data_IF_368122868111
#
_entry.id   IF_368122868111
#
_cell.length_a   1.000
_cell.length_b   1.000
_cell.length_c   1.000
_cell.angle_alpha   90.00
_cell.angle_beta   90.00
_cell.angle_gamma   90.00
#
_symmetry.space_group_name_H-M   'P 1'
#
loop_
_entity.id
_entity.type
_entity.pdbx_description
1 polymer ?
#
# COMPACT_ATOMS: atom_id res chain seq x y z
N UNK A 1 -8.71 18.03 25.26
CA UNK A 1 -7.93 16.74 24.78
C UNK A 1 -8.05 16.58 23.83
N UNK A 2 -6.73 15.87 22.73
CA UNK A 2 -6.50 15.75 21.69
C UNK A 2 -7.08 13.89 21.66
N UNK A 3 -8.18 13.89 20.96
CA UNK A 3 -8.67 12.05 21.21
C UNK A 3 -7.87 11.26 20.32
N UNK A 4 -6.11 10.57 21.20
CA UNK A 4 -5.56 9.64 21.11
C UNK A 4 -6.38 8.57 20.79
N UNK A 5 -6.30 8.31 19.19
CA UNK A 5 -7.11 7.00 19.13
C UNK A 5 -5.45 5.78 19.49
N UNK A 6 -6.18 4.97 19.89
CA UNK A 6 -5.34 3.97 20.15
C UNK A 6 -4.90 3.11 18.63
N UNK A 7 -3.43 2.98 18.66
CA UNK A 7 -3.41 2.47 17.33
C UNK A 7 -2.88 0.73 17.64
N UNK A 8 -3.30 -0.08 16.95
CA UNK A 8 -3.22 -1.55 16.84
C UNK A 8 -1.44 -1.73 16.45
N UNK A 9 -0.80 -3.21 17.13
CA UNK A 9 -0.03 -3.07 16.35
C UNK A 9 0.06 -3.54 14.84
N UNK A 10 0.25 -4.09 13.93
CA UNK A 10 0.07 -3.28 12.21
C UNK A 10 0.48 -5.07 12.36
N UNK A 11 -1.10 -5.47 11.10
CA UNK A 11 -1.45 -7.39 11.05
C UNK A 11 -0.01 -7.24 10.00
N UNK A 12 0.61 -8.30 10.24
CA UNK A 12 1.95 -8.60 9.15
C UNK A 12 2.08 -9.62 8.84
N UNK A 13 1.82 -9.79 7.24
CA UNK A 13 1.88 -11.09 6.79
C UNK A 13 2.83 -12.15 6.90
N UNK A 14 4.32 -11.55 7.50
CA UNK A 14 5.22 -12.16 8.14
C UNK A 14 5.46 -12.06 9.31
N UNK A 15 6.01 -13.19 10.10
CA UNK A 15 6.15 -13.47 11.53
C UNK A 15 7.30 -12.73 12.07
N UNK A 16 7.57 -12.35 13.33
CA UNK A 16 9.03 -12.06 13.76
C UNK A 16 10.25 -12.74 13.31
N UNK A 17 10.07 -14.18 13.39
CA UNK A 17 11.28 -15.17 12.50
C UNK A 17 11.47 -15.12 11.47
N UNK A 18 10.78 -14.39 10.27
CA UNK A 18 10.37 -14.37 8.92
C UNK A 18 9.16 -15.26 8.24
N UNK A 19 8.87 -16.44 8.91
CA UNK A 19 7.55 -16.82 8.32
C UNK A 19 7.16 -16.53 7.88
N UNK A 20 6.17 -16.69 6.86
CA UNK A 20 5.30 -16.22 5.80
C UNK A 20 3.71 -16.96 6.64
N UNK A 21 2.70 -16.07 7.27
CA UNK A 21 1.96 -16.46 8.10
C UNK A 21 0.51 -17.15 7.53
N UNK A 22 -0.16 -17.87 7.57
CA UNK A 22 -1.43 -18.05 6.87
C UNK A 22 -2.27 -17.53 7.02
N UNK A 23 -3.30 -17.54 6.15
CA UNK A 23 -4.84 -17.09 5.73
C UNK A 23 -5.28 -16.97 7.46
N UNK A 24 -5.47 -17.92 7.93
CA UNK A 24 -6.30 -18.14 9.37
C UNK A 24 -4.75 -17.34 10.35
N UNK A 25 -4.20 -17.34 10.09
CA UNK A 25 -3.35 -16.44 11.32
C UNK A 25 -3.11 -15.17 11.22
N UNK A 26 -3.64 -14.53 10.23
CA UNK A 26 -3.87 -13.08 9.28
C UNK A 26 -4.94 -12.71 10.03
N UNK A 27 -6.03 -13.74 9.56
CA UNK A 27 -7.44 -13.33 10.21
C UNK A 27 -7.69 -13.16 11.47
N UNK A 28 -7.27 -13.88 12.50
CA UNK A 28 -7.01 -14.10 13.68
C UNK A 28 -6.23 -12.70 14.27
N UNK A 29 -4.89 -12.25 13.92
CA UNK A 29 -4.65 -11.06 13.59
C UNK A 29 -5.87 -9.91 13.96
N UNK A 30 -6.32 -10.20 12.64
CA UNK A 30 -7.51 -9.21 12.42
C UNK A 30 -8.89 -8.96 13.50
N UNK A 31 -8.80 -10.29 13.77
CA UNK A 31 -9.79 -10.72 15.46
C UNK A 31 -9.52 -9.98 16.56
N UNK A 32 -8.12 -9.74 16.86
CA UNK A 32 -7.85 -8.98 17.72
C UNK A 32 -7.31 -7.79 17.89
N UNK A 33 -7.93 -6.99 16.85
CA UNK A 33 -8.02 -5.62 16.54
C UNK A 33 -9.01 -5.12 17.85
N UNK A 34 -9.11 -4.92 19.00
CA UNK A 34 -10.25 -4.06 19.03
C UNK A 34 -11.14 -2.76 18.38
N UNK A 35 -12.78 -2.93 18.91
CA UNK A 35 -13.37 -1.58 18.79
C UNK A 35 -12.93 -0.45 18.78
N UNK A 36 -13.09 0.52 18.26
CA UNK A 36 -12.36 2.02 18.63
C UNK A 36 -10.87 2.33 18.37
N UNK A 37 -10.24 0.84 17.94
CA UNK A 37 -8.66 0.90 17.36
C UNK A 37 -8.67 0.99 15.75
N UNK A 38 -7.70 1.96 15.41
CA UNK A 38 -6.59 1.49 14.27
C UNK A 38 -6.24 0.74 13.86
N UNK A 39 -6.88 -0.17 13.26
CA UNK A 39 -5.82 -1.34 12.72
C UNK A 39 -5.06 -0.66 11.36
N UNK A 40 -4.21 -1.08 10.93
CA UNK A 40 -3.36 -1.54 9.91
C UNK A 40 -2.44 -2.13 9.29
N UNK A 41 -2.29 -2.92 8.00
CA UNK A 41 -1.19 -3.87 7.85
C UNK A 41 -1.33 -4.12 6.37
N UNK A 42 -0.76 -5.20 5.96
CA UNK A 42 -0.86 -5.74 4.73
C UNK A 42 -1.68 -6.86 4.66
N UNK A 43 -2.60 -6.51 4.16
CA UNK A 43 -4.02 -7.42 4.68
C UNK A 43 -4.33 -7.96 2.58
N UNK A 44 -4.38 -9.50 2.65
CA UNK A 44 -5.11 -10.03 0.96
C UNK A 44 -6.44 -9.54 1.47
N UNK A 45 -6.98 -9.35 0.26
CA UNK A 45 -8.58 -9.32 0.27
C UNK A 45 -8.88 -10.75 -0.01
N UNK A 46 -9.23 -11.72 0.86
CA UNK A 46 -9.40 -13.06 0.48
C UNK A 46 -10.72 -12.63 1.27
N UNK A 47 -11.68 -13.85 0.62
CA UNK A 47 -13.43 -13.54 0.81
C UNK A 47 -13.71 -13.55 2.55
N UNK A 48 -13.19 -14.13 3.40
CA UNK A 48 -12.98 -14.05 4.59
C UNK A 48 -12.61 -12.79 5.53
N UNK A 49 -11.39 -12.65 4.72
CA UNK A 49 -10.52 -11.45 5.30
C UNK A 49 -11.79 -9.94 4.65
N UNK A 50 -12.03 -9.59 3.85
CA UNK A 50 -13.31 -8.98 2.80
C UNK A 50 -14.87 -8.87 3.95
N UNK A 51 -14.88 -10.10 4.39
CA UNK A 51 -16.50 -10.20 5.32
C UNK A 51 -16.31 -9.82 6.36
N UNK A 52 -15.07 -10.12 7.09
CA UNK A 52 -14.47 -9.85 8.69
C UNK A 52 -14.50 -8.37 8.62
N UNK A 53 -13.46 -7.48 7.89
CA UNK A 53 -13.48 -6.18 7.68
C UNK A 53 -14.44 -5.36 7.36
N UNK A 54 -15.73 -5.12 6.49
CA UNK A 54 -16.60 -5.43 6.19
C UNK A 54 -18.12 -5.53 6.68
N UNK A 55 -17.80 -5.82 8.07
CA UNK A 55 -19.07 -5.47 8.98
C UNK A 55 -18.92 -3.98 9.22
N UNK A 56 -20.67 -4.46 9.79
CA UNK A 56 -21.23 -2.98 10.07
C UNK A 56 -20.28 -2.29 11.09
N UNK A 57 -20.37 -0.97 11.40
CA UNK A 57 -19.66 -0.14 12.35
C UNK A 57 -18.38 -0.10 11.52
N UNK A 58 -17.28 -0.25 10.77
CA UNK A 58 -16.07 -0.78 10.96
C UNK A 58 -15.97 0.27 9.37
N UNK A 59 -15.24 1.39 9.30
CA UNK A 59 -14.54 1.89 7.77
C UNK A 59 -13.36 1.34 7.83
N UNK A 60 -13.10 1.27 6.56
CA UNK A 60 -12.15 0.33 5.77
C UNK A 60 -11.44 0.93 4.33
N UNK A 61 -10.28 1.43 4.73
CA UNK A 61 -9.28 1.95 3.74
C UNK A 61 -8.11 1.36 3.02
N UNK A 62 -8.86 1.03 1.62
CA UNK A 62 -7.31 0.13 0.99
C UNK A 62 -6.43 1.42 0.44
N UNK A 63 -5.48 1.76 0.46
CA UNK A 63 -4.32 2.68 -0.42
C UNK A 63 -3.55 2.02 -1.41
N UNK A 64 -3.41 2.36 -2.46
CA UNK A 64 -2.70 1.23 -3.43
C UNK A 64 -1.59 2.87 -4.02
N UNK A 65 -0.96 2.49 -5.34
CA UNK A 65 0.06 3.77 -5.47
C UNK A 65 0.13 2.97 -7.15
N UNK A 66 1.22 4.16 -8.16
CA UNK A 66 1.63 3.95 -9.23
C UNK A 66 2.44 2.49 -8.97
N UNK A 67 2.40 1.60 -9.81
CA UNK A 67 3.54 0.47 -9.65
C UNK A 67 4.44 0.85 -10.13
N UNK A 68 4.94 1.43 -10.89
CA UNK A 68 6.42 2.04 -11.20
C UNK A 68 6.92 2.77 -10.18
N UNK A 69 6.29 3.92 -9.35
CA UNK A 69 6.90 4.79 -8.16
C UNK A 69 7.00 3.61 -7.14
N UNK A 70 6.23 2.70 -7.10
CA UNK A 70 6.02 1.74 -5.70
C UNK A 70 7.37 0.54 -6.20
N UNK A 71 7.92 0.58 -7.39
CA UNK A 71 8.95 -0.37 -7.33
C UNK A 71 10.45 -0.01 -6.79
N UNK A 72 10.29 1.62 -7.52
CA UNK A 72 11.62 2.30 -7.29
C UNK A 72 11.53 3.04 -5.56
N UNK A 73 10.67 2.72 -4.85
CA UNK A 73 10.46 3.15 -3.76
C UNK A 73 10.88 2.07 -3.02
N UNK A 74 10.37 0.88 -3.41
CA UNK A 74 10.83 -0.60 -2.46
C UNK A 74 12.60 -0.53 -3.17
N UNK A 75 12.94 -0.56 -4.29
CA UNK A 75 14.09 -0.74 -4.34
C UNK A 75 15.42 -0.35 -3.28
N UNK A 76 14.98 1.57 -2.92
CA UNK A 76 15.53 2.15 -2.10
C UNK A 76 15.42 1.78 -0.69
N UNK A 77 14.15 1.18 -0.40
CA UNK A 77 13.70 0.88 0.83
C UNK A 77 14.85 -0.45 1.11
N UNK A 78 14.63 -1.47 0.50
CA UNK A 78 15.48 -2.59 0.59
C UNK A 78 17.09 -2.15 1.08
N UNK A 79 17.15 -1.20 0.31
CA UNK A 79 19.45 -1.17 -0.42
C UNK A 79 19.42 -0.03 0.47
N UNK A 80 18.69 0.89 1.11
CA UNK A 80 19.42 2.53 1.66
C UNK A 80 18.32 2.44 3.05
N UNK A 81 17.43 1.94 3.65
CA UNK A 81 17.04 2.46 4.67
C UNK A 81 16.60 0.89 5.41
N UNK A 82 16.38 -0.36 5.15
CA UNK A 82 16.68 -1.29 6.18
C UNK A 82 17.13 -2.51 5.33
N UNK A 83 18.34 -2.41 5.99
CA UNK A 83 19.46 -3.57 6.39
C UNK A 83 18.84 -5.10 6.45
N UNK A 84 17.65 -5.20 7.75
CA UNK A 84 17.46 -6.45 7.77
C UNK A 84 16.02 -6.62 6.57
N UNK A 85 16.15 -6.21 5.41
CA UNK A 85 15.10 -6.21 4.56
C UNK A 85 15.68 -7.53 3.95
N UNK A 86 14.80 -8.91 3.74
CA UNK A 86 15.04 -10.07 2.90
C UNK A 86 15.74 -10.09 1.27
N UNK A 87 15.84 -8.78 1.03
CA UNK A 87 16.52 -8.68 -0.47
C UNK A 87 17.43 -7.60 -0.54
N UNK A 88 18.25 -7.08 1.04
CA UNK A 88 19.30 -5.92 0.96
C UNK A 88 20.30 -6.65 0.48
N UNK A 89 20.76 -7.78 0.77
CA UNK A 89 22.31 -8.30 0.42
C UNK A 89 22.20 -8.29 -0.96
N UNK A 90 21.37 -9.09 -1.59
CA UNK A 90 20.92 -9.55 -3.13
C UNK A 90 20.99 -8.04 -3.95
N UNK A 91 20.03 -7.17 -3.86
CA UNK A 91 20.08 -5.86 -4.15
C UNK A 91 21.04 -5.58 -4.28
N UNK A 92 21.76 -5.20 -3.45
CA UNK A 92 23.52 -4.21 -2.80
C UNK A 92 25.08 -5.41 -3.90
N UNK A 93 24.48 -6.56 -4.02
CA UNK A 93 25.35 -7.30 -4.72
C UNK A 93 25.02 -6.53 -6.70
N UNK A 94 24.12 -6.14 -6.95
CA UNK A 94 23.67 -6.12 -8.36
C UNK A 94 24.45 -4.59 -8.41
N UNK A 95 24.82 -4.37 -9.67
CA UNK A 95 26.00 -3.31 -10.32
C UNK A 95 25.53 -2.00 -10.11
N UNK A 96 23.93 -1.97 -10.24
CA UNK A 96 22.83 -0.92 -10.35
C UNK A 96 21.48 -0.87 -9.93
N UNK A 97 21.11 0.36 -9.76
CA UNK A 97 19.53 0.37 -9.43
C UNK A 97 19.24 -0.10 -10.73
N UNK A 98 19.08 0.13 -12.02
CA UNK A 98 18.55 -0.47 -13.28
C UNK A 98 18.61 -2.15 -13.10
N UNK A 99 19.72 -2.88 -12.45
CA UNK A 99 19.53 -3.87 -12.46
C UNK A 99 18.52 -4.33 -11.31
N UNK A 100 18.51 -3.83 -10.37
CA UNK A 100 17.43 -3.98 -8.92
C UNK A 100 15.92 -4.03 -9.32
N UNK A 101 15.63 -2.75 -10.52
CA UNK A 101 14.47 -2.65 -10.86
C UNK A 101 13.84 -3.86 -11.83
N UNK A 102 15.30 -4.55 -12.60
CA UNK A 102 14.49 -5.53 -13.68
C UNK A 102 13.93 -6.42 -12.73
N UNK A 103 14.69 -6.93 -11.07
CA UNK A 103 14.44 -8.09 -10.37
C UNK A 103 12.86 -6.98 -9.87
N UNK A 104 13.18 -6.21 -9.10
CA UNK A 104 11.68 -5.99 -8.84
C UNK A 104 10.37 -5.86 -9.78
N UNK A 105 10.44 -5.47 -11.06
CA UNK A 105 9.68 -6.00 -12.31
C UNK A 105 9.37 -7.38 -11.83
N UNK A 106 10.42 -8.03 -12.56
CA UNK A 106 10.29 -9.85 -13.04
C UNK A 106 10.21 -10.50 -11.65
N UNK A 107 10.00 -9.90 -10.50
CA UNK A 107 10.23 -11.12 -9.22
C UNK A 107 11.41 -11.79 -9.60
N UNK A 108 11.69 -12.82 -8.20
CA UNK A 108 13.33 -13.57 -8.19
C UNK A 108 12.37 -14.89 -7.63
N UNK A 109 13.10 -16.17 -7.42
CA UNK A 109 12.44 -17.47 -7.10
C UNK A 109 13.79 -18.22 -7.32
N UNK A 110 14.59 -17.88 -6.22
CA UNK A 110 15.89 -19.00 -6.26
C UNK A 110 16.38 -18.34 -4.61
N UNK A 111 17.13 -19.69 -4.11
CA UNK A 111 18.93 -19.70 -3.67
C UNK A 111 17.78 -18.77 -2.49
N UNK A 112 16.77 -19.13 -2.43
CA UNK A 112 15.95 -19.01 -0.61
C UNK A 112 15.45 -17.50 -0.85
N UNK A 113 15.41 -16.92 -1.68
CA UNK A 113 15.38 -15.25 -2.02
C UNK A 113 13.70 -15.62 -2.89
N UNK A 114 12.54 -15.07 -2.80
CA UNK A 114 11.44 -14.98 -3.06
C UNK A 114 10.81 -13.42 -2.82
N UNK A 115 10.43 -13.22 -4.13
CA UNK A 115 9.91 -12.16 -4.17
C UNK A 115 9.13 -12.22 -5.43
N UNK A 116 7.75 -12.06 -5.51
CA UNK A 116 6.88 -11.95 -6.84
C UNK A 116 6.61 -10.72 -7.83
N UNK A 117 6.69 -11.25 -8.52
CA UNK A 117 6.82 -10.17 -9.90
C UNK A 117 5.71 -8.77 -9.56
N UNK A 118 5.88 -8.21 -10.06
CA UNK A 118 5.04 -6.75 -10.39
C UNK A 118 3.31 -6.88 -10.76
N UNK A 119 3.46 -7.97 -11.52
CA UNK A 119 2.01 -8.50 -12.09
C UNK A 119 1.34 -9.29 -10.69
N UNK A 120 2.01 -10.24 -10.34
CA UNK A 120 1.27 -10.77 -8.97
C UNK A 120 0.95 -9.69 -7.98
N UNK A 121 1.81 -8.93 -7.50
CA UNK A 121 1.45 -8.47 -6.34
C UNK A 121 0.29 -7.19 -6.17
N UNK A 122 -0.13 -6.70 -7.78
CA UNK A 122 -0.97 -6.30 -7.93
C UNK A 122 -2.60 -7.15 -8.20
N UNK A 123 -2.28 -8.26 -8.32
CA UNK A 123 -3.30 -9.11 -8.06
C UNK A 123 -4.21 -9.20 -6.93
N UNK A 124 -3.56 -8.31 -6.02
CA UNK A 124 -4.01 -8.44 -4.65
C UNK A 124 -4.70 -7.28 -4.25
N UNK A 125 -4.03 -6.24 -5.04
CA UNK A 125 -4.91 -4.44 -5.38
C UNK A 125 -6.04 -4.65 -6.21
N UNK A 126 -6.33 -5.26 -7.34
CA UNK A 126 -7.86 -5.52 -8.02
C UNK A 126 -8.57 -6.25 -7.33
N UNK A 127 -8.10 -7.18 -6.19
CA UNK A 127 -9.35 -7.96 -5.37
C UNK A 127 -9.88 -7.10 -4.36
N UNK A 128 -8.62 -6.12 -3.78
CA UNK A 128 -9.55 -4.79 -3.08
C UNK A 128 -10.11 -3.88 -3.85
N UNK A 129 -10.15 -3.74 -4.88
CA UNK A 129 -10.70 -2.78 -6.06
C UNK A 129 -12.19 -3.40 -6.50
N UNK A 130 -12.23 -4.67 -6.29
CA UNK A 130 -13.58 -5.19 -6.77
C UNK A 130 -14.68 -5.13 -5.42
N UNK A 131 -13.97 -5.45 -4.54
CA UNK A 131 -14.36 -5.32 -2.81
C UNK A 131 -14.94 -4.50 -2.95
N UNK A 132 -14.34 -3.52 -3.26
CA UNK A 132 -15.05 -2.07 -3.06
C UNK A 132 -16.07 -1.62 -3.50
N UNK A 133 -16.45 -2.28 -4.57
CA UNK A 133 -17.31 -1.67 -5.58
C UNK A 133 -18.54 -2.41 -5.01
N UNK A 134 -18.69 -3.27 -3.71
CA UNK A 134 -19.66 -4.00 -3.05
C UNK A 134 -20.00 -3.92 -1.92
N UNK A 135 -18.70 -3.43 -1.09
CA UNK A 135 -18.53 -3.75 0.22
C UNK A 135 -18.21 -1.80 0.91
N UNK A 136 -18.68 -1.55 1.63
CA UNK A 136 -17.64 -0.44 2.35
C UNK A 136 -15.80 -0.12 3.11
N UNK A 137 -14.91 -0.58 1.42
CA UNK A 137 -14.01 -0.26 1.70
C UNK A 137 -13.68 0.85 0.74
N UNK A 138 -13.15 2.23 0.60
CA UNK A 138 -12.40 3.10 -0.03
C UNK A 138 -11.09 3.38 -0.29
N UNK A 139 -11.27 2.94 -1.91
CA UNK A 139 -9.82 2.86 -2.15
C UNK A 139 -9.46 3.95 -2.64
N UNK A 140 -8.00 4.31 -2.23
CA UNK A 140 -7.29 5.27 -2.34
C UNK A 140 -6.61 5.48 -2.85
N UNK A 141 -6.09 6.41 -4.08
CA UNK A 141 -4.19 6.42 -4.64
C UNK A 141 -3.74 7.03 -3.63
N UNK A 142 -2.30 6.48 -3.42
CA UNK A 142 -1.51 7.66 -2.61
C UNK A 142 -1.40 8.79 -3.94
N UNK A 143 -1.59 8.75 -5.04
CA UNK A 143 -1.28 10.24 -5.78
C UNK A 143 -2.22 11.33 -5.56
N UNK A 144 -3.35 10.78 -4.97
CA UNK A 144 -5.06 11.34 -4.22
C UNK A 144 -4.28 12.13 -2.97
N UNK A 145 -3.42 11.16 -2.21
CA UNK A 145 -3.19 12.34 -1.11
C UNK A 145 -2.36 13.06 -0.76
N UNK A 146 -1.55 13.23 -2.04
CA UNK A 146 -0.38 14.37 -2.70
C UNK A 146 -1.04 15.45 -3.18
N UNK A 147 -1.61 15.46 -4.37
CA UNK A 147 -2.25 16.08 -5.40
C UNK A 147 -3.76 16.86 -4.76
N UNK A 148 -4.01 15.64 -4.39
CA UNK A 148 -5.80 15.94 -3.86
C UNK A 148 -6.73 15.82 -2.21
N UNK A 149 -5.04 16.27 -1.46
CA UNK A 149 -5.00 15.90 -0.23
C UNK A 149 -6.49 16.16 0.71
N UNK A 150 -7.31 17.44 0.22
CA UNK A 150 -8.05 18.04 1.18
C UNK A 150 -9.48 17.29 0.74
N UNK A 151 -9.55 17.12 -1.01
CA UNK A 151 -10.95 15.97 -1.38
C UNK A 151 -10.20 14.90 -0.73
N UNK A 152 -9.30 13.89 -0.91
CA UNK A 152 -9.38 12.83 -0.69
C UNK A 152 -9.27 12.38 1.04
N UNK A 153 -9.13 13.81 1.91
CA UNK A 153 -9.33 12.99 3.37
C UNK A 153 -11.06 13.76 3.77
N UNK A 154 -11.33 14.78 3.04
CA UNK A 154 -13.07 15.18 3.20
C UNK A 154 -13.67 13.14 2.67
N UNK A 155 -13.46 12.59 1.69
CA UNK A 155 -13.75 11.39 1.24
C UNK A 155 -13.71 10.71 2.31
N UNK A 156 -12.57 10.10 2.58
CA UNK A 156 -12.54 9.44 4.34
C UNK A 156 -13.11 9.73 5.33
N UNK A 157 -13.37 11.00 5.73
CA UNK A 157 -14.25 11.56 6.42
C UNK A 157 -15.77 11.35 6.16
N UNK A 158 -16.31 11.13 4.96
CA UNK A 158 -17.47 10.69 4.49
C UNK A 158 -17.88 9.21 4.63
N UNK A 159 -16.47 8.50 5.18
CA UNK A 159 -16.82 6.78 4.77
C UNK A 159 -17.11 6.56 6.32
N UNK A 160 -16.36 7.33 7.60
CA UNK A 160 -16.47 7.26 8.92
C UNK A 160 -18.14 7.88 9.05
N UNK A 161 -18.38 9.12 8.60
CA UNK A 161 -19.68 9.67 8.99
C UNK A 161 -20.83 8.16 8.44
N UNK A 162 -21.22 7.86 7.30
CA UNK A 162 -21.66 6.52 6.57
C UNK A 162 -21.78 5.21 7.81
N UNK A 163 -21.07 4.90 8.86
CA UNK A 163 -21.16 4.13 9.76
C UNK A 163 -21.64 4.09 11.13
N UNK A 164 -22.30 5.79 10.84
CA UNK A 164 -22.93 6.27 12.04
C UNK A 164 -21.92 6.54 13.36
N UNK A 165 -20.49 6.51 13.08
CA UNK A 165 -19.32 6.83 13.97
C UNK A 165 -19.09 8.27 14.43
N UNK A 166 -19.22 8.52 15.32
CA UNK A 166 -19.36 10.21 15.61
C UNK A 166 -18.00 10.82 15.65
N UNK A 167 -18.26 11.64 14.57
CA UNK A 167 -16.71 12.72 14.56
C UNK A 167 -17.22 14.00 15.81
N UNK A 168 -16.18 13.74 16.46
CA UNK A 168 -16.29 14.69 17.99
C UNK A 168 -16.10 16.28 17.83
N UNK A 169 -15.51 16.58 16.26
CA UNK A 169 -15.32 18.06 15.87
C UNK A 169 -16.17 18.64 14.94
N UNK A 170 -16.29 19.78 14.39
CA UNK A 170 -16.78 20.37 13.45
C UNK A 170 -15.81 19.83 11.84
N UNK A 171 -16.54 19.21 11.24
CA UNK A 171 -16.07 18.80 9.98
C UNK A 171 -14.45 19.37 9.45
N UNK A 172 -14.59 20.84 9.55
CA UNK A 172 -13.16 21.58 9.24
C UNK A 172 -12.31 21.48 10.36
N UNK A 173 -12.68 21.57 11.42
CA UNK A 173 -11.71 21.19 12.35
C UNK A 173 -11.31 19.59 12.20
N UNK A 174 -12.00 18.94 11.93
CA UNK A 174 -11.50 17.71 11.76
C UNK A 174 -10.35 17.78 10.86
N UNK A 175 -11.04 17.99 9.49
CA UNK A 175 -9.81 17.78 8.83
C UNK A 175 -8.66 18.77 9.09
N UNK A 176 -8.69 19.82 10.04
CA UNK A 176 -7.25 20.78 10.06
C UNK A 176 -6.67 19.64 10.39
N UNK A 177 -7.43 19.20 12.14
CA UNK A 177 -6.50 18.17 12.68
C UNK A 177 -5.82 16.80 11.37
N UNK A 178 -6.34 16.62 10.62
CA UNK A 178 -6.17 15.46 9.91
C UNK A 178 -4.77 16.07 8.99
N UNK A 179 -5.22 17.00 8.49
CA UNK A 179 -3.63 17.61 7.74
C UNK A 179 -2.46 18.11 8.45
N UNK A 180 -3.09 18.32 9.62
CA UNK A 180 -1.32 19.22 10.64
C UNK A 180 -1.04 17.76 11.26
N UNK A 181 -1.76 16.60 11.10
CA UNK A 181 -1.18 15.16 11.47
C UNK A 181 -0.06 14.50 10.82
N UNK A 182 -0.52 15.11 9.30
CA UNK A 182 0.52 14.35 8.27
C UNK A 182 1.60 14.61 8.45
N UNK A 183 2.90 14.10 8.92
CA UNK A 183 4.38 14.07 8.99
C UNK A 183 5.21 13.52 8.61
N UNK A 184 5.03 13.09 7.48
CA UNK A 184 5.79 12.20 6.30
C UNK A 184 7.50 12.04 6.72
N UNK A 185 8.12 13.25 7.49
CA UNK A 185 9.65 12.96 7.91
C UNK A 185 9.67 12.22 9.18
N UNK A 186 8.46 12.30 9.79
CA UNK A 186 8.81 11.29 10.98
C UNK A 186 8.80 9.74 10.75
N UNK A 187 8.08 9.41 9.32
CA UNK A 187 8.07 8.04 9.19
C UNK A 187 9.39 7.35 9.09
N UNK A 188 9.95 6.44 9.24
CA UNK A 188 11.50 5.16 8.89
C UNK A 188 11.42 5.09 7.59
N UNK A 189 9.92 4.94 7.03
CA UNK A 189 9.87 4.75 5.07
C UNK A 189 10.02 5.68 4.80
N UNK A 190 9.73 7.17 4.77
CA UNK A 190 9.75 7.79 4.44
C UNK A 190 11.05 8.63 3.17
N UNK A 191 10.91 8.57 1.87
CA UNK A 191 11.72 8.77 0.79
C UNK A 191 11.84 10.16 0.51
N UNK A 192 10.84 10.20 -0.52
CA UNK A 192 10.64 11.56 -1.40
C UNK A 192 9.48 12.64 -0.87
N UNK A 193 8.11 11.50 -0.72
CA UNK A 193 6.65 11.87 -1.06
C UNK A 193 6.53 12.38 -2.21
N UNK A 194 7.16 11.92 -3.44
CA UNK A 194 6.99 12.40 -4.66
C UNK A 194 6.02 11.86 -5.36
N UNK A 195 5.12 12.03 -6.48
CA UNK A 195 4.45 10.57 -7.28
C UNK A 195 5.34 10.92 -9.18
N UNK A 196 5.19 10.17 -9.68
CA UNK A 196 6.25 10.21 -10.95
C UNK A 196 7.63 10.13 -10.89
N UNK A 197 8.08 9.79 -9.87
CA UNK A 197 9.41 9.82 -9.86
C UNK A 197 9.86 8.99 -10.42
N UNK A 198 9.21 7.67 -10.51
CA UNK A 198 10.02 6.45 -11.77
C UNK A 198 10.59 7.20 -12.72
N UNK A 199 10.15 8.03 -13.34
CA UNK A 199 11.13 8.90 -14.35
C UNK A 199 12.60 8.95 -14.62
N UNK A 200 12.96 9.45 -13.27
CA UNK A 200 14.18 9.57 -12.92
C UNK A 200 15.02 8.19 -12.86
N UNK A 201 14.34 6.70 -13.21
CA UNK A 201 14.47 5.55 -13.19
C UNK A 201 14.50 4.34 -14.49
N UNK A 202 13.43 4.92 -14.92
CA UNK A 202 13.08 3.83 -15.65
C UNK A 202 13.98 4.38 -17.17
N UNK A 203 14.10 3.37 -17.88
CA UNK A 203 14.67 3.36 -18.73
C UNK A 203 13.60 2.61 -19.43
N UNK A 204 14.04 3.01 -21.32
CA UNK A 204 13.52 2.51 -22.65
C UNK A 204 13.21 0.81 -22.34
N UNK A 205 14.06 0.27 -21.54
CA UNK A 205 14.57 -1.36 -21.52
C UNK A 205 13.43 -1.65 -20.25
N UNK A 206 13.37 -1.39 -19.34
CA UNK A 206 12.47 -0.84 -18.15
C UNK A 206 11.24 -0.99 -18.27
N UNK A 207 10.40 -0.02 -19.09
CA UNK A 207 9.25 0.22 -19.41
C UNK A 207 9.01 -0.83 -20.90
N UNK A 208 9.83 -1.54 -21.62
CA UNK A 208 9.55 -2.37 -22.38
C UNK A 208 9.76 -4.12 -20.99
N UNK A 209 10.22 -4.20 -20.39
CA UNK A 209 10.64 -5.30 -19.84
C UNK A 209 8.83 -5.09 -18.53
N UNK A 210 8.28 -3.80 -18.13
CA UNK A 210 7.16 -4.20 -17.76
C UNK A 210 6.07 -4.51 -18.44
N UNK A 211 6.04 -3.73 -19.29
CA UNK A 211 5.04 -4.45 -20.48
C UNK A 211 4.88 -5.83 -20.54
N UNK A 212 6.26 -6.34 -20.57
CA UNK A 212 6.25 -8.07 -20.98
C UNK A 212 5.72 -8.52 -19.61
N UNK A 213 6.03 -8.24 -18.49
CA UNK A 213 5.34 -8.69 -16.83
C UNK A 213 3.76 -8.67 -17.02
N UNK A 214 3.79 -7.46 -17.02
CA UNK A 214 2.24 -6.58 -16.37
C UNK A 214 1.57 -6.53 -17.48
N UNK A 215 1.59 -6.80 -18.73
CA UNK A 215 0.60 -6.66 -19.64
C UNK A 215 0.01 -4.85 -19.45
N UNK A 216 -1.22 -4.91 -19.32
CA UNK A 216 -1.97 -3.50 -19.41
C UNK A 216 -1.99 -3.28 -18.07
N UNK A 217 -1.45 -3.53 -17.14
CA UNK A 217 -2.16 -3.42 -15.62
C UNK A 217 -1.64 -2.08 -15.34
N UNK A 218 -1.39 -0.91 -15.91
CA UNK A 218 -1.25 0.80 -15.41
C UNK A 218 -2.67 0.73 -15.93
N UNK A 219 -2.98 0.20 -17.66
CA UNK A 219 -4.15 1.07 -18.26
C UNK A 219 -5.33 0.26 -16.88
N UNK A 220 -5.69 -0.71 -16.69
CA UNK A 220 -6.49 -1.09 -15.59
C UNK A 220 -6.56 -0.46 -14.51
N UNK A 221 -5.51 -0.36 -14.22
CA UNK A 221 -5.36 0.44 -12.77
C UNK A 221 -6.20 2.77 -13.31
N UNK A 222 -5.40 2.43 -14.24
CA UNK A 222 -5.95 4.06 -14.55
C UNK A 222 -4.87 4.75 -14.57
N UNK A 223 -3.55 4.81 -14.59
CA UNK A 223 -2.25 5.36 -14.53
C UNK A 223 -2.32 5.61 -16.11
N UNK A 224 -1.94 5.06 -17.26
CA UNK A 224 -1.84 5.15 -18.54
C UNK A 224 -3.18 4.94 -19.23
N UNK A 225 -3.63 5.68 -20.45
CA UNK A 225 -4.87 5.48 -21.31
C UNK A 225 -4.49 4.27 -22.35
N UNK A 226 -2.94 4.08 -22.80
CA UNK A 226 -2.83 2.80 -23.87
C UNK A 226 -1.44 2.54 -22.96
N UNK A 227 -1.29 1.47 -23.64
CA UNK A 227 0.65 0.71 -23.15
C UNK A 227 1.83 1.43 -24.28
N UNK A 228 1.00 2.67 -24.91
CA UNK A 228 2.05 3.37 -25.28
C UNK A 228 2.34 4.49 -24.46
N UNK A 229 3.22 4.28 -23.39
CA UNK A 229 3.80 5.03 -22.66
C UNK A 229 5.54 4.59 -22.37
#
# INVERSE_FOLDING_TARGET
MPYKYAEAEPVRTITKNGRRRTKEEILDELKRVPDGVIGWGYVEATTENVSFLTRAGRVNYFIYRDPRDLLVSQVFFATDMQEEHGMHDYYNSLPDIGARLKIAITGIDQDGLHMVSVKQRYEGVFQWLDASRQKNVLCLRFEDLINNRDATLNAMLDEVEKTGYPIPTPREQALSILVESIQPKKSHTFRAGKTGGWREFFTEEHKKLFKDVAEDLLVRLGYENTNEW
#
